data_IF_698068951633
#
_entry.id   IF_698068951633
#
_cell.length_a   1.000
_cell.length_b   1.000
_cell.length_c   1.000
_cell.angle_alpha   90.00
_cell.angle_beta   90.00
_cell.angle_gamma   90.00
#
_symmetry.space_group_name_H-M   'P 1'
#
loop_
_entity.id
_entity.type
_entity.pdbx_description
1 polymer ?
#
# COMPACT_ATOMS: atom_id res chain seq x y z
N UNK A 1 -60.91 25.76 -25.45
CA UNK A 1 -59.89 25.14 -24.70
C UNK A 1 -58.50 25.03 -24.67
N UNK A 2 -58.00 26.28 -24.17
CA UNK A 2 -56.52 26.38 -23.96
C UNK A 2 -56.06 26.05 -22.77
N UNK A 3 -54.60 25.85 -22.15
CA UNK A 3 -54.11 25.70 -21.43
C UNK A 3 -53.97 27.15 -20.37
N UNK A 4 -53.11 26.72 -19.23
CA UNK A 4 -52.49 27.86 -18.64
C UNK A 4 -51.89 27.23 -17.07
N UNK A 5 -50.99 26.99 -16.85
CA UNK A 5 -50.35 27.09 -14.69
C UNK A 5 -51.27 27.49 -14.15
N UNK A 6 -50.88 26.88 -13.23
CA UNK A 6 -50.43 27.37 -11.44
C UNK A 6 -50.21 26.06 -11.03
N UNK A 7 -49.03 25.97 -10.42
CA UNK A 7 -48.57 25.34 -8.98
C UNK A 7 -49.37 25.21 -7.66
N UNK A 8 -49.13 23.97 -7.33
CA UNK A 8 -48.68 23.77 -5.70
C UNK A 8 -47.50 23.16 -5.39
N UNK A 9 -47.42 23.48 -4.43
CA UNK A 9 -45.79 22.97 -3.58
C UNK A 9 -46.01 22.20 -2.46
N UNK A 10 -45.18 21.22 -2.11
CA UNK A 10 -45.15 20.79 -0.44
C UNK A 10 -46.53 19.55 -0.02
N UNK A 11 -45.68 18.40 -0.25
CA UNK A 11 -45.65 17.47 0.38
C UNK A 11 -44.38 15.92 -0.03
N UNK A 12 -42.91 16.29 0.29
CA UNK A 12 -42.09 15.07 -0.27
C UNK A 12 -41.11 14.73 0.07
N UNK A 13 -41.51 14.00 1.34
CA UNK A 13 -40.95 12.83 2.52
C UNK A 13 -38.94 13.48 2.49
N UNK A 14 -38.78 14.04 3.33
CA UNK A 14 -37.77 13.97 4.47
C UNK A 14 -37.40 12.81 4.85
N UNK A 15 -36.79 11.58 3.37
CA UNK A 15 -35.84 10.86 4.01
C UNK A 15 -34.92 9.99 3.19
N UNK A 16 -34.56 11.22 2.32
CA UNK A 16 -33.04 11.27 1.58
C UNK A 16 -32.16 11.52 2.17
N UNK A 17 -31.93 11.78 2.86
CA UNK A 17 -30.88 12.82 3.60
C UNK A 17 -29.92 11.89 4.44
N UNK A 18 -30.71 11.32 4.68
CA UNK A 18 -29.99 9.94 6.09
C UNK A 18 -29.10 9.15 5.58
N UNK A 19 -28.93 8.60 4.53
CA UNK A 19 -28.08 7.93 3.61
C UNK A 19 -26.28 8.57 3.03
N UNK A 20 -25.99 9.67 3.21
CA UNK A 20 -24.85 10.82 2.55
C UNK A 20 -23.50 11.28 3.28
N UNK A 21 -24.06 10.79 5.22
CA UNK A 21 -23.17 11.32 5.96
C UNK A 21 -22.26 9.99 6.64
N UNK A 22 -22.37 9.26 6.08
CA UNK A 22 -21.04 8.03 7.11
C UNK A 22 -20.05 7.67 6.33
N UNK A 23 -19.63 8.31 4.74
CA UNK A 23 -18.31 7.87 4.67
C UNK A 23 -17.13 8.57 4.27
N UNK A 24 -17.73 9.47 5.23
CA UNK A 24 -15.55 9.99 5.76
C UNK A 24 -14.59 9.63 6.05
N UNK A 25 -14.95 8.07 6.49
CA UNK A 25 -13.76 6.95 7.03
C UNK A 25 -13.06 6.34 5.34
N UNK A 26 -11.97 6.88 5.33
CA UNK A 26 -10.99 6.25 4.47
C UNK A 26 -11.02 5.97 2.90
N UNK A 27 -11.91 7.03 2.05
CA UNK A 27 -11.45 6.97 0.60
C UNK A 27 -9.72 7.66 0.46
N UNK A 28 -9.11 7.58 0.90
CA UNK A 28 -7.72 8.71 0.84
C UNK A 28 -6.62 7.40 0.98
N UNK A 29 -6.43 6.63 1.48
CA UNK A 29 -5.31 5.57 1.98
C UNK A 29 -5.19 4.67 1.07
N UNK A 30 -6.36 3.92 0.31
CA UNK A 30 -5.70 3.29 -0.61
C UNK A 30 -6.66 3.45 -2.63
N UNK A 31 -5.90 4.82 -2.95
CA UNK A 31 -5.81 5.06 -3.78
C UNK A 31 -3.72 5.10 -4.26
N UNK A 32 -3.61 3.79 -4.68
CA UNK A 32 -2.99 3.59 -6.11
C UNK A 32 -1.57 2.82 -5.52
N UNK A 33 -1.11 2.35 -4.67
CA UNK A 33 0.02 1.74 -3.95
C UNK A 33 0.02 -0.03 -5.13
N UNK A 34 0.88 -0.58 -5.40
CA UNK A 34 1.11 -1.52 -6.25
C UNK A 34 1.15 -2.61 -5.04
N UNK A 35 0.87 -3.91 -5.24
CA UNK A 35 1.48 -4.66 -3.95
C UNK A 35 2.85 -4.81 -4.36
N UNK A 36 3.91 -4.69 -5.08
CA UNK A 36 5.16 -4.59 -5.13
C UNK A 36 5.56 -3.16 -4.20
N UNK A 37 4.97 -2.43 -4.24
CA UNK A 37 5.13 -1.04 -3.35
C UNK A 37 5.00 -1.39 -1.82
N UNK A 38 4.14 -1.49 -2.16
CA UNK A 38 4.29 -1.57 -0.49
C UNK A 38 4.92 -2.61 0.35
N UNK A 39 5.14 -4.17 -0.64
CA UNK A 39 6.31 -4.69 -0.03
C UNK A 39 7.37 -4.14 0.61
N UNK A 40 7.92 -3.15 -0.21
CA UNK A 40 9.13 -2.67 -0.29
C UNK A 40 8.68 -1.51 0.92
N UNK A 41 7.86 -0.54 0.57
CA UNK A 41 7.21 0.16 2.01
C UNK A 41 7.29 -0.62 3.05
N UNK A 42 7.01 -1.44 3.44
CA UNK A 42 6.94 -2.45 4.95
C UNK A 42 8.15 -2.85 5.16
N UNK A 43 9.30 -3.17 4.20
CA UNK A 43 10.44 -3.81 4.54
C UNK A 43 11.18 -2.21 4.85
N UNK A 44 11.13 -1.13 4.74
CA UNK A 44 11.88 -0.01 4.77
C UNK A 44 11.11 0.54 6.00
N UNK A 45 9.95 0.29 6.22
CA UNK A 45 9.17 0.80 7.53
C UNK A 45 10.26 -0.12 8.66
N UNK A 46 9.75 -1.04 8.37
CA UNK A 46 10.42 -2.44 9.64
C UNK A 46 12.25 -2.04 10.03
N UNK A 47 12.64 -1.72 8.56
CA UNK A 47 14.06 -1.26 9.23
C UNK A 47 14.32 0.26 9.74
N UNK A 48 13.16 1.02 9.54
CA UNK A 48 13.90 2.56 10.05
C UNK A 48 13.21 2.32 11.52
N UNK A 49 12.08 1.68 11.66
CA UNK A 49 11.48 1.29 12.80
C UNK A 49 12.76 0.45 14.26
N UNK A 50 13.45 -0.47 13.76
CA UNK A 50 14.57 -0.90 14.35
C UNK A 50 15.72 -0.27 14.26
N UNK A 51 16.25 0.39 13.37
CA UNK A 51 17.41 0.87 12.93
C UNK A 51 17.40 2.55 12.89
N UNK A 52 17.68 3.30 13.74
CA UNK A 52 17.78 4.41 13.92
C UNK A 52 18.03 5.36 12.82
N UNK A 53 19.20 4.77 12.14
CA UNK A 53 19.72 5.16 11.22
C UNK A 53 19.46 5.59 9.99
N UNK A 54 17.95 4.68 9.47
CA UNK A 54 17.20 5.16 8.50
C UNK A 54 16.42 6.03 9.48
N UNK A 55 15.93 6.91 10.22
CA UNK A 55 15.22 7.72 10.77
C UNK A 55 15.74 9.42 10.46
N UNK A 56 16.82 9.47 9.71
CA UNK A 56 17.35 10.74 9.75
C UNK A 56 18.15 10.65 8.47
N UNK A 57 18.14 12.13 7.57
CA UNK A 57 18.98 11.93 6.68
C UNK A 57 20.71 11.28 6.92
N UNK A 58 20.90 10.37 6.07
CA UNK A 58 22.39 10.04 5.92
C UNK A 58 23.43 10.79 5.63
N UNK A 59 23.95 11.51 6.23
CA UNK A 59 25.18 12.17 5.81
C UNK A 59 26.34 11.91 5.63
N UNK A 60 26.88 10.76 4.95
CA UNK A 60 28.25 9.76 4.33
C UNK A 60 28.26 9.78 2.64
N UNK A 61 29.24 9.23 2.03
CA UNK A 61 29.43 8.96 1.62
C UNK A 61 28.59 7.70 0.74
N UNK A 62 28.25 7.77 -0.65
CA UNK A 62 27.17 6.92 -0.84
C UNK A 62 27.42 4.96 -0.77
N UNK A 63 28.89 5.08 -0.31
CA UNK A 63 29.67 3.90 -0.37
C UNK A 63 29.03 3.16 0.68
N UNK A 64 29.90 4.14 2.01
CA UNK A 64 29.28 3.95 3.32
C UNK A 64 27.52 3.68 3.54
N UNK A 65 26.27 4.29 3.19
CA UNK A 65 25.34 4.17 3.44
C UNK A 65 25.16 2.74 2.75
N UNK A 66 25.71 2.03 1.27
CA UNK A 66 25.61 0.81 0.94
C UNK A 66 25.83 -0.12 2.32
N UNK A 67 27.17 0.31 2.40
CA UNK A 67 27.70 -1.16 3.41
C UNK A 67 26.62 -0.98 5.07
N UNK A 68 26.12 0.20 5.21
CA UNK A 68 25.27 0.62 6.45
C UNK A 68 24.12 -0.23 5.81
N UNK A 69 23.65 0.05 4.87
CA UNK A 69 22.09 -1.00 4.16
C UNK A 69 22.09 -2.00 4.24
N UNK A 70 22.86 -3.09 3.27
CA UNK A 70 23.76 -4.33 3.63
C UNK A 70 23.97 -4.68 5.24
N UNK A 71 24.82 -4.01 5.69
CA UNK A 71 24.94 -4.74 6.99
C UNK A 71 23.63 -4.51 7.75
N UNK A 72 22.66 -3.40 7.85
CA UNK A 72 21.22 -3.67 8.51
C UNK A 72 19.99 -4.84 7.77
N UNK A 73 20.01 -4.87 6.53
CA UNK A 73 20.21 -6.39 6.47
C UNK A 73 20.51 -7.48 6.60
N UNK A 74 21.37 -7.63 6.81
CA UNK A 74 22.15 -9.10 7.15
C UNK A 74 21.53 -8.99 8.92
N UNK A 75 21.74 -7.81 9.60
CA UNK A 75 21.61 -8.01 10.93
C UNK A 75 19.99 -8.17 11.00
N UNK A 76 19.21 -7.72 10.52
CA UNK A 76 18.10 -8.31 10.50
C UNK A 76 17.32 -9.66 9.69
N UNK A 77 17.98 -10.10 8.70
CA UNK A 77 18.10 -11.61 8.50
C UNK A 77 18.28 -12.15 9.89
N UNK A 78 19.55 -12.20 10.21
CA UNK A 78 19.53 -12.71 11.36
C UNK A 78 18.94 -12.71 13.02
N UNK A 79 18.13 -11.52 12.99
CA UNK A 79 17.70 -11.40 14.11
C UNK A 79 16.21 -12.19 13.72
N UNK A 80 15.06 -12.04 12.66
CA UNK A 80 14.28 -12.86 12.55
C UNK A 80 14.93 -13.84 12.74
N UNK A 81 16.12 -14.93 12.18
CA UNK A 81 16.16 -15.99 12.71
C UNK A 81 16.38 -16.24 13.60
N UNK A 82 16.93 -15.64 14.91
CA UNK A 82 17.36 -15.82 16.15
C UNK A 82 16.72 -15.31 17.23
N UNK A 83 16.12 -14.41 16.62
CA UNK A 83 15.14 -13.38 17.65
C UNK A 83 13.38 -13.57 17.49
N UNK A 84 12.67 -14.11 16.32
CA UNK A 84 11.69 -13.73 15.72
C UNK A 84 10.97 -13.30 16.47
N UNK A 85 10.05 -13.62 17.72
CA UNK A 85 9.07 -13.36 18.46
C UNK A 85 9.69 -11.96 18.98
N UNK A 86 10.66 -11.75 19.62
CA UNK A 86 10.75 -10.42 20.20
C UNK A 86 11.53 -9.36 19.29
N UNK A 87 11.81 -9.51 17.57
CA UNK A 87 12.33 -8.76 16.73
C UNK A 87 11.37 -8.42 16.12
N UNK A 88 10.49 -10.00 15.41
CA UNK A 88 9.41 -9.13 14.44
C UNK A 88 8.29 -9.94 15.02
N UNK A 89 7.61 -8.76 15.85
CA UNK A 89 6.09 -8.80 16.37
C UNK A 89 4.89 -9.13 15.35
N UNK A 90 3.95 -10.40 15.22
CA UNK A 90 2.97 -10.36 13.70
C UNK A 90 2.17 -9.29 13.95
N UNK A 91 2.53 -7.91 14.81
CA UNK A 91 1.70 -6.81 14.47
C UNK A 91 2.30 -5.94 14.06
N UNK A 92 4.02 -5.92 14.23
CA UNK A 92 4.93 -4.97 13.79
C UNK A 92 4.96 -4.75 12.06
N UNK A 93 4.71 -5.41 10.93
CA UNK A 93 4.69 -5.64 9.89
C UNK A 93 3.45 -5.18 9.30
N UNK A 94 2.77 -4.92 7.92
CA UNK A 94 1.54 -4.82 7.32
C UNK A 94 1.47 -6.54 7.18
N UNK A 95 0.48 -6.54 7.04
CA UNK A 95 -0.32 -7.95 6.71
C UNK A 95 -1.51 -8.01 5.74
N UNK A 96 -1.64 -9.18 4.96
CA UNK A 96 -2.97 -9.40 4.36
C UNK A 96 -4.02 -9.81 5.05
N UNK A 97 -5.28 -10.00 5.31
CA UNK A 97 -6.03 -10.90 5.66
C UNK A 97 -6.23 -11.82 4.14
N UNK A 98 -7.45 -12.94 4.62
CA UNK A 98 -8.23 -13.63 3.61
C UNK A 98 -8.97 -12.91 2.47
N UNK A 99 -9.52 -11.76 3.18
CA UNK A 99 -9.97 -10.85 2.20
C UNK A 99 -9.49 -9.46 1.15
N UNK A 100 -7.78 -10.09 1.39
CA UNK A 100 -6.61 -9.20 0.57
C UNK A 100 -7.28 -7.80 1.02
N UNK A 101 -7.58 -7.69 2.26
CA UNK A 101 -7.16 -6.21 2.78
C UNK A 101 -6.37 -6.16 3.49
N UNK A 102 -5.42 -5.03 3.13
CA UNK A 102 -4.27 -4.19 4.26
C UNK A 102 -4.23 -4.06 5.09
N UNK A 103 -3.94 -4.68 6.90
CA UNK A 103 -4.00 -4.28 7.93
C UNK A 103 -2.40 -3.80 8.07
N UNK A 104 -2.78 -2.42 8.53
CA UNK A 104 -1.47 -1.25 8.59
C UNK A 104 -0.81 -2.17 10.04
N UNK A 105 0.64 -2.22 9.76
CA UNK A 105 1.84 -2.61 10.86
C UNK A 105 2.08 -1.40 11.94
N UNK A 106 2.28 -1.94 12.96
CA UNK A 106 2.72 -1.08 14.04
C UNK A 106 4.00 0.02 13.80
N UNK A 107 4.72 -0.32 12.94
CA UNK A 107 5.71 0.06 12.38
C UNK A 107 5.12 1.97 11.59
N UNK A 108 4.19 1.70 11.20
CA UNK A 108 2.94 3.25 10.82
C UNK A 108 2.74 3.57 12.15
N UNK A 109 2.77 3.93 13.22
CA UNK A 109 2.53 4.51 14.19
C UNK A 109 3.15 5.15 15.11
N UNK A 110 4.24 4.25 15.41
CA UNK A 110 5.22 4.88 16.23
C UNK A 110 6.01 6.05 15.86
N UNK A 111 4.97 7.10 15.97
CA UNK A 111 5.46 8.39 15.94
C UNK A 111 6.99 9.48 16.21
N UNK A 112 8.09 8.77 16.05
CA UNK A 112 9.34 9.24 16.31
C UNK A 112 9.85 8.26 14.71
N UNK A 113 9.93 8.81 13.73
CA UNK A 113 10.71 8.36 12.50
C UNK A 113 9.42 7.46 11.79
N UNK A 114 7.97 7.68 11.65
CA UNK A 114 7.40 6.78 10.87
C UNK A 114 7.16 7.52 9.36
N UNK A 115 7.84 6.41 8.53
CA UNK A 115 8.28 6.98 7.11
C UNK A 115 6.88 7.42 6.66
N UNK A 116 6.03 8.50 6.28
CA UNK A 116 5.13 9.24 5.86
C UNK A 116 4.83 8.37 4.27
N UNK A 117 3.92 8.08 3.93
CA UNK A 117 3.68 7.60 2.68
C UNK A 117 3.40 8.88 1.96
N UNK A 118 5.12 9.31 0.74
CA UNK A 118 4.85 10.36 -0.53
C UNK A 118 3.71 10.09 -1.00
N UNK A 119 3.28 11.85 -0.65
CA UNK A 119 1.66 12.24 -1.32
C UNK A 119 1.87 11.90 -2.77
N UNK A 120 1.01 11.35 -3.46
CA UNK A 120 1.33 11.00 -5.02
C UNK A 120 0.85 12.63 -5.36
N UNK A 121 2.05 13.51 -5.53
CA UNK A 121 2.22 14.98 -5.97
C UNK A 121 2.40 14.34 -7.43
N UNK A 122 1.37 14.56 -8.12
CA UNK A 122 1.05 13.80 -9.58
C UNK A 122 0.90 12.24 -9.13
N UNK A 123 -0.35 11.90 -9.48
CA UNK A 123 0.00 10.91 -10.32
C UNK A 123 0.14 10.85 -11.69
N UNK A 124 1.23 10.67 -12.62
CA UNK A 124 1.29 10.56 -13.54
C UNK A 124 0.37 9.50 -14.56
N UNK A 125 -0.52 9.79 -15.27
CA UNK A 125 -0.87 8.93 -15.78
C UNK A 125 -0.03 8.38 -16.56
N UNK A 126 -0.13 6.91 -16.66
CA UNK A 126 1.15 5.91 -16.97
C UNK A 126 0.89 6.17 -18.59
N UNK A 127 2.71 6.27 -18.89
CA UNK A 127 2.22 7.04 -20.57
C UNK A 127 1.90 5.57 -21.43
N UNK A 128 1.31 5.97 -22.70
CA UNK A 128 1.22 4.85 -23.61
C UNK A 128 1.58 3.53 -24.13
N UNK A 129 2.92 3.92 -23.64
CA UNK A 129 3.91 3.04 -23.97
C UNK A 129 4.06 2.20 -22.77
N UNK A 130 4.56 3.10 -21.31
CA UNK A 130 4.42 1.87 -20.52
C UNK A 130 3.05 0.85 -19.94
N UNK A 131 1.87 1.80 -20.56
CA UNK A 131 0.72 0.79 -20.13
C UNK A 131 0.99 -0.94 -21.51
N UNK A 132 1.26 -0.33 -22.59
CA UNK A 132 1.55 -1.76 -23.91
C UNK A 132 2.33 -2.76 -23.15
N UNK A 133 3.65 -1.92 -22.40
CA UNK A 133 4.74 -3.22 -22.29
C UNK A 133 4.43 -4.09 -20.90
N UNK A 134 3.35 -3.04 -20.11
CA UNK A 134 2.70 -3.92 -18.75
C UNK A 134 2.08 -5.08 -19.51
N UNK A 135 1.01 -4.60 -20.49
CA UNK A 135 0.08 -5.76 -21.40
C UNK A 135 0.62 -6.89 -21.97
N UNK A 136 1.57 -6.05 -22.83
CA UNK A 136 2.59 -7.14 -23.20
C UNK A 136 3.46 -8.48 -22.11
N UNK A 137 3.58 -7.74 -20.75
CA UNK A 137 4.25 -8.85 -20.38
C UNK A 137 3.46 -9.46 -19.81
N UNK A 138 2.59 -8.73 -19.52
CA UNK A 138 1.16 -9.56 -18.57
C UNK A 138 0.92 -10.52 -19.32
N UNK A 139 0.71 -10.46 -20.54
CA UNK A 139 0.07 -11.78 -22.05
C UNK A 139 1.11 -12.60 -21.30
N UNK A 140 2.52 -12.66 -21.37
CA UNK A 140 3.87 -13.10 -21.57
C UNK A 140 3.60 -14.30 -20.40
N UNK A 141 3.39 -13.27 -18.98
CA UNK A 141 3.58 -14.38 -17.91
C UNK A 141 2.35 -14.90 -17.62
N UNK A 142 1.41 -14.87 -18.51
CA UNK A 142 -0.15 -15.31 -18.09
C UNK A 142 -0.09 -16.60 -18.90
N UNK A 143 1.16 -16.59 -19.72
CA UNK A 143 1.15 -17.74 -21.09
C UNK A 143 1.68 -19.30 -20.63
N UNK A 144 1.41 -20.58 -21.04
CA UNK A 144 2.02 -21.37 -20.61
C UNK A 144 3.46 -21.37 -20.90
N UNK A 145 4.36 -20.57 -21.73
CA UNK A 145 5.56 -20.17 -22.24
C UNK A 145 6.66 -19.07 -20.61
N UNK A 146 5.71 -18.30 -20.40
CA UNK A 146 5.90 -17.49 -18.72
C UNK A 146 5.43 -17.74 -17.73
N UNK A 147 4.33 -18.80 -17.79
CA UNK A 147 3.91 -19.60 -16.22
C UNK A 147 5.26 -20.31 -15.68
N UNK A 148 5.02 -19.76 -14.21
CA UNK A 148 5.68 -20.75 -13.29
C UNK A 148 5.32 -21.94 -12.58
N UNK A 149 5.86 -22.46 -12.17
CA UNK A 149 5.18 -23.78 -11.80
C UNK A 149 4.04 -23.83 -10.34
N UNK A 150 4.46 -22.93 -9.79
CA UNK A 150 3.79 -22.30 -8.53
C UNK A 150 3.20 -20.99 -8.38
N UNK A 151 2.93 -20.93 -9.85
CA UNK A 151 1.59 -19.75 -9.37
C UNK A 151 0.11 -19.81 -9.79
N UNK A 152 0.00 -21.27 -10.08
CA UNK A 152 -1.39 -21.93 -9.36
C UNK A 152 -1.47 -22.32 -8.39
N UNK A 153 -0.76 -22.27 -7.72
CA UNK A 153 -0.28 -23.11 -6.07
C UNK A 153 -1.35 -22.49 -5.00
N UNK A 154 -1.87 -21.42 -4.98
CA UNK A 154 -2.81 -20.90 -4.39
C UNK A 154 -3.94 -20.09 -4.70
N UNK A 155 -4.56 -20.66 -5.80
CA UNK A 155 -5.57 -20.26 -6.35
C UNK A 155 -6.70 -20.90 -6.25
N UNK A 156 -6.29 -22.22 -5.56
CA UNK A 156 -7.89 -23.03 -4.72
C UNK A 156 -7.88 -22.86 -3.49
N UNK A 157 -8.81 -21.95 -2.97
CA UNK A 157 -8.94 -22.00 -1.61
C UNK A 157 -11.21 -21.20 -1.93
#
# INVERSE_FOLDING_TARGET
MRAIHQSNVFQGHEKDRSLALNTQGSWTTIRGSTRARRVVENAFGTLANRFRVFRSTIFLHPDSVTKITLASACLHNFLCDRRSEAYMTPALADWEDADHRVNEGAWRRDGLGAMQCVPAERSQKPTLATKQQHDLLKGYFVSPAGQVPWQEKYNYN
#
